data_IF_610234215339
#
_entry.id   IF_610234215339
#
_cell.length_a   1.000
_cell.length_b   1.000
_cell.length_c   1.000
_cell.angle_alpha   90.00
_cell.angle_beta   90.00
_cell.angle_gamma   90.00
#
_symmetry.space_group_name_H-M   'P 1'
#
loop_
_entity.id
_entity.type
_entity.pdbx_description
1 polymer ?
#
# COMPACT_ATOMS: atom_id res chain seq x y z
N UNK A 1 2.27 82.44 -9.43
CA UNK A 1 3.01 81.80 -8.49
C UNK A 1 1.99 80.27 -8.33
N UNK A 2 3.02 78.47 -8.78
CA UNK A 2 2.94 77.86 -8.33
C UNK A 2 1.42 77.22 -7.74
N UNK A 3 0.75 76.02 -8.51
CA UNK A 3 1.22 74.26 -9.02
C UNK A 3 1.14 73.88 -7.86
N UNK A 4 0.41 72.97 -8.47
CA UNK A 4 0.47 71.19 -8.01
C UNK A 4 -0.48 70.68 -8.45
N UNK A 5 -0.21 69.68 -9.90
CA UNK A 5 -1.29 68.17 -9.80
C UNK A 5 -0.44 66.97 -9.22
N UNK A 6 -1.80 66.19 -8.80
CA UNK A 6 -0.89 65.26 -8.00
C UNK A 6 -1.45 64.34 -8.42
N UNK A 7 0.01 63.45 -9.26
CA UNK A 7 0.23 62.60 -9.35
C UNK A 7 0.09 61.44 -8.70
N UNK A 8 -0.85 60.50 -9.08
CA UNK A 8 -1.16 59.13 -8.68
C UNK A 8 -0.26 57.99 -9.34
N UNK A 9 1.15 57.14 -8.64
CA UNK A 9 1.95 56.14 -8.94
C UNK A 9 1.23 54.63 -8.84
N UNK A 10 0.93 54.09 -9.89
CA UNK A 10 0.45 52.46 -9.80
C UNK A 10 1.53 51.98 -9.86
N UNK A 11 1.96 51.06 -8.08
CA UNK A 11 2.89 49.93 -8.10
C UNK A 11 2.46 49.30 -9.02
N UNK A 12 3.43 48.72 -10.20
CA UNK A 12 3.06 47.31 -10.30
C UNK A 12 3.80 46.06 -9.59
N UNK A 13 3.34 45.31 -9.08
CA UNK A 13 3.79 44.22 -8.36
C UNK A 13 3.97 43.11 -9.17
N UNK A 14 5.54 41.98 -8.91
CA UNK A 14 6.02 41.57 -9.82
C UNK A 14 4.94 40.28 -9.48
N UNK A 15 4.25 40.03 -10.55
CA UNK A 15 3.50 38.58 -11.15
C UNK A 15 4.43 37.58 -10.96
N UNK A 16 4.43 36.83 -9.67
CA UNK A 16 5.11 35.56 -9.26
C UNK A 16 4.63 33.87 -10.13
N UNK A 17 4.86 34.00 -11.57
CA UNK A 17 4.83 32.75 -11.93
C UNK A 17 4.56 31.69 -10.64
N UNK A 18 3.47 31.36 -10.55
CA UNK A 18 3.49 29.80 -9.90
C UNK A 18 3.25 28.43 -10.81
N UNK A 19 4.75 27.93 -10.94
CA UNK A 19 5.08 26.99 -11.46
C UNK A 19 4.38 25.97 -10.31
N UNK A 20 3.13 25.55 -10.78
CA UNK A 20 2.03 24.42 -10.07
C UNK A 20 2.95 23.06 -9.94
N UNK A 21 3.34 22.64 -9.02
CA UNK A 21 4.05 21.09 -8.67
C UNK A 21 3.29 20.32 -8.67
N UNK A 22 2.95 19.56 -9.69
CA UNK A 22 2.13 18.30 -9.64
C UNK A 22 2.20 17.52 -8.31
N UNK A 23 1.24 17.50 -7.69
CA UNK A 23 1.26 16.43 -6.46
C UNK A 23 1.41 15.23 -6.87
N UNK A 24 2.20 14.13 -5.77
CA UNK A 24 2.97 13.38 -6.39
C UNK A 24 1.36 11.96 -6.75
N UNK A 25 1.73 11.81 -8.08
CA UNK A 25 0.49 10.67 -8.49
C UNK A 25 0.63 9.31 -7.79
N UNK A 26 0.85 9.31 -6.23
CA UNK A 26 0.96 7.70 -5.44
C UNK A 26 -0.40 7.28 -5.25
N UNK A 27 -1.34 8.36 -5.47
CA UNK A 27 -2.47 7.99 -5.03
C UNK A 27 -3.97 7.69 -5.91
N UNK A 28 -3.32 7.80 -7.06
CA UNK A 28 -4.07 7.05 -8.35
C UNK A 28 -3.87 5.92 -9.16
N UNK A 29 -3.67 4.86 -8.76
CA UNK A 29 -3.31 3.65 -9.65
C UNK A 29 -5.08 3.68 -10.37
N UNK A 30 -4.86 3.42 -11.64
CA UNK A 30 -6.46 3.56 -12.19
C UNK A 30 -7.22 2.24 -12.17
N UNK A 31 -8.58 2.37 -12.00
CA UNK A 31 -9.42 1.18 -11.92
C UNK A 31 -8.87 0.26 -12.57
N UNK A 32 -8.32 0.47 -14.14
CA UNK A 32 -7.50 -0.73 -15.37
C UNK A 32 -6.51 -1.40 -14.80
N UNK A 33 -5.76 -0.65 -13.46
CA UNK A 33 -4.94 -1.34 -13.01
C UNK A 33 -5.32 -1.97 -11.84
N UNK A 34 -6.06 -1.70 -11.00
CA UNK A 34 -6.52 -2.23 -9.97
C UNK A 34 -7.40 -3.62 -9.86
N UNK A 35 -7.81 -3.33 -11.41
CA UNK A 35 -8.39 -4.85 -11.91
C UNK A 35 -7.91 -6.31 -12.74
N UNK A 36 -6.58 -5.32 -13.17
CA UNK A 36 -5.23 -6.43 -13.47
C UNK A 36 -4.68 -6.49 -12.26
N UNK A 37 -4.75 -5.91 -11.25
CA UNK A 37 -3.34 -6.22 -9.59
C UNK A 37 -4.40 -7.63 -9.66
N UNK A 38 -5.69 -7.45 -9.50
CA UNK A 38 -6.50 -8.68 -9.01
C UNK A 38 -6.63 -9.91 -9.67
N UNK A 39 -6.65 -9.48 -11.02
CA UNK A 39 -6.73 -10.53 -11.89
C UNK A 39 -4.95 -11.21 -11.98
N UNK A 40 -4.10 -10.61 -11.96
CA UNK A 40 -2.55 -11.18 -11.66
C UNK A 40 -2.85 -11.93 -10.58
N UNK A 41 -3.37 -11.76 -9.29
CA UNK A 41 -3.35 -12.41 -7.96
C UNK A 41 -3.96 -13.59 -8.23
N UNK A 42 -5.30 -13.98 -9.31
CA UNK A 42 -5.62 -15.05 -9.37
C UNK A 42 -7.06 -14.88 -8.90
N UNK A 43 -7.99 -13.89 -9.09
CA UNK A 43 -8.83 -13.44 -8.48
C UNK A 43 -10.45 -13.67 -9.36
N UNK A 44 -11.35 -13.47 -9.35
CA UNK A 44 -12.37 -13.90 -10.45
C UNK A 44 -13.35 -13.41 -9.94
N UNK A 45 -14.17 -11.96 -11.12
CA UNK A 45 -14.94 -10.83 -11.24
C UNK A 45 -16.08 -11.85 -11.05
N UNK A 46 -16.93 -11.85 -10.42
CA UNK A 46 -18.35 -12.61 -10.55
C UNK A 46 -19.22 -11.49 -9.47
N UNK A 47 -20.58 -11.35 -10.38
CA UNK A 47 -21.07 -10.79 -9.74
C UNK A 47 -21.31 -8.97 -9.36
N UNK A 48 -20.08 -8.38 -9.82
CA UNK A 48 -19.86 -7.51 -9.10
C UNK A 48 -18.59 -7.33 -8.36
N UNK A 49 -18.48 -8.25 -7.58
CA UNK A 49 -17.38 -9.13 -6.71
C UNK A 49 -15.93 -9.79 -6.99
N UNK A 50 -14.91 -9.85 -6.36
CA UNK A 50 -13.91 -10.25 -6.34
C UNK A 50 -13.66 -11.06 -5.53
N UNK A 51 -13.21 -12.68 -6.44
CA UNK A 51 -13.24 -13.75 -5.53
C UNK A 51 -12.03 -14.39 -6.18
N UNK A 52 -12.14 -15.35 -4.83
CA UNK A 52 -10.99 -16.22 -4.79
C UNK A 52 -11.53 -18.02 -3.74
N UNK A 53 -10.83 -18.46 -3.73
CA UNK A 53 -10.96 -19.66 -2.80
C UNK A 53 -12.10 -20.62 -3.39
N UNK A 54 -12.55 -20.96 -4.54
CA UNK A 54 -13.35 -21.30 -5.43
C UNK A 54 -14.56 -20.45 -5.42
N UNK A 55 -14.65 -19.41 -5.06
CA UNK A 55 -15.79 -18.21 -5.27
C UNK A 55 -16.43 -17.78 -3.29
N UNK A 56 -15.23 -18.68 -2.89
CA UNK A 56 -16.23 -18.56 -1.63
C UNK A 56 -15.51 -17.15 -0.52
N UNK A 57 -14.41 -16.20 -1.05
CA UNK A 57 -13.39 -15.50 -0.33
C UNK A 57 -13.90 -14.44 -1.33
N UNK A 58 -14.02 -13.42 -0.90
CA UNK A 58 -14.00 -11.99 -1.15
C UNK A 58 -12.72 -11.12 -1.07
N UNK A 59 -11.86 -10.60 -2.10
CA UNK A 59 -11.03 -9.58 -2.04
C UNK A 59 -11.77 -8.24 -2.57
N UNK A 60 -11.07 -7.53 -1.73
CA UNK A 60 -11.39 -6.12 -1.88
C UNK A 60 -9.51 -5.28 -2.13
N UNK A 61 -9.63 -3.88 -2.93
CA UNK A 61 -8.93 -2.92 -2.38
C UNK A 61 -9.05 -1.87 -2.22
N UNK A 62 -9.24 -1.14 -1.53
CA UNK A 62 -9.12 0.08 -0.36
C UNK A 62 -7.95 1.29 -1.19
N UNK A 63 -8.72 2.12 -0.70
CA UNK A 63 -7.99 3.50 -1.32
C UNK A 63 -6.56 3.73 -0.28
N UNK A 64 -6.77 3.26 0.90
CA UNK A 64 -5.53 3.43 1.83
C UNK A 64 -4.80 2.12 1.54
N UNK A 65 -4.89 0.75 0.68
CA UNK A 65 -4.30 -0.05 0.26
C UNK A 65 -3.23 0.08 -1.18
N UNK A 66 -3.34 1.45 -1.82
CA UNK A 66 -2.46 1.68 -2.79
C UNK A 66 -1.32 3.11 -2.43
N UNK A 67 -0.04 2.23 -2.15
CA UNK A 67 0.93 3.52 -1.66
C UNK A 67 2.24 2.81 -2.34
N UNK A 68 3.24 3.69 -2.31
CA UNK A 68 4.85 3.08 -2.52
C UNK A 68 5.19 2.58 -1.26
N UNK A 69 5.38 1.57 -0.78
CA UNK A 69 5.82 0.76 0.16
C UNK A 69 7.33 0.96 0.23
N UNK A 70 8.00 0.78 -0.72
CA UNK A 70 9.68 0.58 -1.15
C UNK A 70 10.31 2.38 -1.23
N UNK A 71 9.52 2.74 -1.85
CA UNK A 71 10.17 4.37 -1.82
C UNK A 71 10.69 4.71 -2.94
N UNK A 72 10.31 3.62 -4.50
CA UNK A 72 11.18 3.57 -5.65
C UNK A 72 9.99 4.69 -6.52
N UNK A 73 8.96 4.75 -6.50
CA UNK A 73 7.98 5.84 -6.60
C UNK A 73 7.21 5.26 -7.62
N UNK A 74 7.26 4.03 -7.24
CA UNK A 74 5.86 3.26 -7.92
C UNK A 74 4.85 2.63 -6.78
N UNK A 75 3.89 2.88 -6.87
CA UNK A 75 2.67 2.57 -5.95
C UNK A 75 2.79 1.20 -5.83
N UNK A 76 2.42 -0.16 -5.17
CA UNK A 76 1.79 -1.21 -4.76
C UNK A 76 0.53 -1.21 -4.59
N UNK A 77 -0.06 -2.07 -5.25
CA UNK A 77 -1.20 -2.66 -4.52
C UNK A 77 -2.10 -3.65 -3.46
N UNK A 78 -2.30 -3.82 -1.94
CA UNK A 78 -2.28 -4.19 -1.43
C UNK A 78 -3.91 -4.74 -1.77
N UNK A 79 -4.35 -6.34 -2.15
CA UNK A 79 -5.14 -6.80 -1.76
C UNK A 79 -5.49 -7.34 -0.65
N UNK A 80 -7.04 -7.10 -0.19
CA UNK A 80 -7.54 -7.40 1.45
C UNK A 80 -8.46 -9.00 1.13
N UNK A 81 -7.86 -9.92 1.05
CA UNK A 81 -9.13 -11.14 1.52
C UNK A 81 -9.87 -11.64 2.74
N UNK A 82 -11.11 -11.38 2.87
CA UNK A 82 -11.63 -11.93 3.70
C UNK A 82 -12.54 -13.29 3.82
N UNK A 83 -12.50 -13.50 4.64
CA UNK A 83 -13.20 -15.04 5.16
C UNK A 83 -12.94 -16.13 5.99
N UNK A 84 -14.08 -16.53 6.97
CA UNK A 84 -13.24 -17.72 8.18
C UNK A 84 -13.56 -18.81 7.02
N UNK A 85 -13.74 -19.09 6.14
CA UNK A 85 -14.00 -20.22 5.55
C UNK A 85 -12.73 -20.12 4.88
N UNK A 86 -11.83 -19.08 4.43
CA UNK A 86 -10.59 -19.14 3.71
C UNK A 86 -9.53 -18.82 4.70
N UNK A 87 -9.71 -18.41 5.52
CA UNK A 87 -8.29 -17.84 6.44
C UNK A 87 -8.66 -18.60 8.17
N UNK A 88 -9.19 -19.25 8.41
CA UNK A 88 -9.82 -19.69 9.39
C UNK A 88 -10.63 -18.75 10.90
N UNK A 89 -10.00 -18.43 12.00
CA UNK A 89 -9.87 -18.14 13.31
C UNK A 89 -9.39 -16.45 12.87
N UNK A 90 -8.29 -16.31 11.67
CA UNK A 90 -7.90 -15.20 11.68
C UNK A 90 -8.57 -14.73 10.61
N UNK A 91 -9.67 -15.13 9.47
CA UNK A 91 -10.19 -14.44 9.16
C UNK A 91 -10.13 -13.58 7.80
N UNK A 92 -8.97 -13.45 7.94
CA UNK A 92 -8.28 -12.55 6.50
C UNK A 92 -6.85 -12.76 6.10
N UNK A 93 -6.87 -13.06 4.84
CA UNK A 93 -5.13 -12.98 3.84
C UNK A 93 -4.81 -11.47 3.36
N UNK A 94 -3.94 -11.47 3.07
CA UNK A 94 -3.24 -10.55 2.08
C UNK A 94 -2.58 -10.58 0.90
N UNK A 95 -2.53 -9.67 0.12
CA UNK A 95 -1.69 -10.00 -1.31
C UNK A 95 -0.81 -8.62 -1.44
N UNK A 96 0.12 -8.52 -1.50
CA UNK A 96 1.07 -7.10 -2.12
C UNK A 96 1.17 -7.71 -3.59
N UNK A 97 0.37 -6.94 -4.37
CA UNK A 97 1.05 -6.63 -5.80
C UNK A 97 1.41 -5.55 -6.39
N UNK A 98 2.94 -5.96 -6.85
CA UNK A 98 3.69 -5.33 -7.54
C UNK A 98 3.74 -4.96 -8.95
N UNK A 99 3.84 -3.29 -9.77
CA UNK A 99 3.68 -3.25 -10.97
C UNK A 99 5.54 -3.54 -11.55
N UNK A 100 5.30 -4.46 -12.19
CA UNK A 100 6.58 -4.96 -13.11
C UNK A 100 7.09 -4.00 -13.97
N UNK A 101 8.31 -4.32 -14.48
CA UNK A 101 9.50 -3.14 -15.44
C UNK A 101 8.30 -3.08 -16.92
N UNK A 102 7.63 -4.44 -17.01
CA UNK A 102 6.91 -4.32 -18.41
C UNK A 102 5.78 -3.63 -18.54
N UNK A 103 5.50 -3.03 -17.25
CA UNK A 103 3.74 -2.51 -16.79
C UNK A 103 2.49 -3.21 -16.78
N UNK A 104 3.10 -4.31 -15.75
CA UNK A 104 2.22 -5.32 -15.62
C UNK A 104 1.89 -5.81 -14.27
N UNK A 105 0.78 -6.60 -13.87
CA UNK A 105 1.32 -6.79 -12.19
C UNK A 105 1.77 -7.85 -11.54
N UNK A 106 2.21 -8.48 -10.83
CA UNK A 106 2.57 -9.86 -10.31
C UNK A 106 2.77 -9.55 -8.46
N UNK A 107 1.91 -10.65 -8.12
CA UNK A 107 2.07 -11.23 -6.79
C UNK A 107 3.66 -10.66 -6.03
N UNK A 108 3.99 -10.23 -5.25
CA UNK A 108 5.50 -9.95 -4.67
C UNK A 108 5.53 -10.68 -3.61
N UNK A 109 4.20 -10.96 -2.62
CA UNK A 109 4.22 -11.49 -1.47
C UNK A 109 2.78 -11.71 -1.09
N UNK A 110 1.99 -13.09 -0.59
CA UNK A 110 1.20 -13.42 0.14
C UNK A 110 1.42 -14.06 1.58
N UNK A 111 0.19 -13.72 2.49
CA UNK A 111 0.03 -14.46 3.54
C UNK A 111 -1.48 -14.23 4.42
N UNK A 112 -1.79 -15.19 4.89
CA UNK A 112 -2.56 -14.90 6.37
C UNK A 112 -2.76 -14.08 7.03
N UNK A 113 -3.16 -13.65 7.19
CA UNK A 113 -3.00 -12.22 8.55
C UNK A 113 -3.42 -10.72 8.37
N UNK A 114 -3.50 -9.97 9.14
CA UNK A 114 -3.48 -8.56 9.02
C UNK A 114 -2.17 -7.99 8.68
N UNK A 115 -1.63 -7.35 7.79
CA UNK A 115 -0.45 -6.65 7.44
C UNK A 115 -0.64 -5.38 8.35
N UNK A 116 0.68 -5.44 9.54
CA UNK A 116 1.55 -4.26 9.46
C UNK A 116 2.25 -3.67 8.70
N UNK A 117 2.53 -2.61 8.57
CA UNK A 117 3.96 -2.30 8.36
C UNK A 117 4.65 -1.31 8.77
N UNK A 118 5.55 -1.88 9.12
CA UNK A 118 6.72 -1.07 10.47
C UNK A 118 8.06 -0.14 9.27
N UNK A 119 8.82 0.54 10.38
CA UNK A 119 9.34 1.53 10.16
C UNK A 119 10.54 0.92 9.45
N UNK A 120 11.08 -0.08 9.62
CA UNK A 120 12.36 -1.07 9.66
C UNK A 120 12.27 -1.70 8.12
N UNK A 121 13.26 -1.50 7.69
CA UNK A 121 13.33 -2.33 6.39
C UNK A 121 14.91 -3.28 6.15
N UNK A 122 13.76 -4.07 5.18
CA UNK A 122 14.52 -5.09 3.86
C UNK A 122 15.52 -4.47 3.05
N UNK A 123 16.19 -5.23 1.93
CA UNK A 123 16.85 -4.94 1.07
C UNK A 123 15.82 -4.47 0.38
N UNK A 124 16.50 -2.94 -0.75
CA UNK A 124 15.57 -2.63 -1.73
C UNK A 124 14.36 -1.40 -0.61
N UNK A 125 14.45 -1.34 0.75
CA UNK A 125 13.37 0.09 0.71
C UNK A 125 12.52 -0.73 1.31
N UNK A 126 11.89 -2.21 0.90
CA UNK A 126 10.68 -2.55 1.78
C UNK A 126 10.80 -2.81 2.98
N UNK A 127 9.59 -2.40 3.35
CA UNK A 127 9.46 -2.91 5.21
C UNK A 127 9.28 -4.00 5.56
N UNK A 128 9.97 -3.70 6.81
CA UNK A 128 8.98 -5.39 7.39
C UNK A 128 7.65 -5.13 7.88
N UNK A 129 7.37 -6.71 7.78
CA UNK A 129 5.45 -6.70 7.64
C UNK A 129 5.44 -7.32 9.25
N UNK A 130 4.83 -7.00 9.94
CA UNK A 130 4.24 -8.04 11.58
C UNK A 130 2.68 -8.90 10.44
N UNK A 131 2.72 -9.86 10.38
CA UNK A 131 1.98 -10.81 10.17
C UNK A 131 0.41 -11.21 11.61
N UNK A 132 -0.50 -9.88 11.45
CA UNK A 132 -1.22 -9.81 12.60
C UNK A 132 -2.12 -11.29 12.46
N UNK A 133 -3.16 -10.93 13.52
CA UNK A 133 -4.15 -12.09 13.96
C UNK A 133 -4.11 -12.67 15.42
N UNK A 134 -5.41 -14.10 15.68
CA UNK A 134 -5.33 -14.01 16.81
C UNK A 134 -4.21 -14.45 17.92
N UNK A 135 -3.92 -13.89 19.11
CA UNK A 135 -2.88 -13.87 19.83
C UNK A 135 -2.50 -12.99 19.92
N UNK A 136 -0.89 -12.70 20.97
CA UNK A 136 -0.19 -11.27 21.41
C UNK A 136 1.38 -11.76 20.82
N UNK A 137 1.85 -12.46 20.06
CA UNK A 137 3.34 -12.71 19.55
C UNK A 137 3.06 -13.46 17.80
N UNK A 138 3.35 -12.18 17.36
CA UNK A 138 3.55 -11.74 15.46
C UNK A 138 4.67 -12.28 14.55
N UNK A 139 4.75 -13.18 14.06
CA UNK A 139 5.49 -12.93 13.08
C UNK A 139 6.58 -11.84 12.27
N UNK A 140 7.75 -11.65 12.40
CA UNK A 140 7.71 -10.05 11.49
C UNK A 140 8.50 -10.73 10.36
N UNK A 141 8.18 -10.72 8.91
CA UNK A 141 8.99 -10.97 7.82
C UNK A 141 9.64 -9.76 7.26
N UNK A 142 10.51 -9.93 6.57
CA UNK A 142 12.01 -9.26 6.24
C UNK A 142 11.90 -9.69 4.45
N UNK A 143 12.01 -8.56 3.81
CA UNK A 143 11.93 -9.31 2.24
C UNK A 143 13.88 -8.64 1.96
N UNK A 144 14.06 -10.16 1.96
CA UNK A 144 15.74 -10.60 1.61
C UNK A 144 16.27 -10.18 0.13
N UNK A 145 15.51 -9.24 -1.03
CA UNK A 145 16.29 -9.39 -1.84
C UNK A 145 15.15 -10.01 -3.25
N UNK A 146 14.47 -11.04 -2.48
CA UNK A 146 13.65 -11.72 -3.50
C UNK A 146 12.45 -12.31 -2.93
N UNK A 147 11.81 -12.34 -1.92
CA UNK A 147 10.68 -12.52 -1.57
C UNK A 147 10.96 -12.15 0.38
N UNK A 148 9.55 -11.98 0.96
CA UNK A 148 9.28 -11.79 2.71
C UNK A 148 9.85 -13.16 3.12
N UNK A 149 10.52 -12.91 4.08
CA UNK A 149 11.09 -14.30 5.02
C UNK A 149 11.02 -13.91 6.62
N UNK A 150 10.40 -14.90 7.00
CA UNK A 150 11.01 -14.78 8.95
C UNK A 150 11.86 -14.24 9.67
N UNK A 151 11.95 -13.20 10.26
CA UNK A 151 12.84 -12.15 10.56
C UNK A 151 12.98 -12.63 12.23
N UNK A 152 12.16 -12.16 12.68
CA UNK A 152 11.97 -12.04 14.23
C UNK A 152 10.39 -12.87 15.01
N UNK A 153 10.29 -12.72 15.76
CA UNK A 153 9.00 -12.30 16.61
C UNK A 153 8.46 -10.78 17.22
N UNK A 154 7.48 -10.38 16.93
CA UNK A 154 7.23 -9.30 17.83
C UNK A 154 5.60 -9.72 18.76
N UNK A 155 6.38 -9.41 19.95
CA UNK A 155 5.12 -9.67 20.92
C UNK A 155 4.32 -8.35 21.23
N UNK A 156 2.87 -8.15 21.50
CA UNK A 156 2.04 -7.16 21.61
C UNK A 156 2.11 -7.04 22.96
N UNK A 157 2.52 -7.66 23.73
CA UNK A 157 2.17 -7.62 25.19
C UNK A 157 3.55 -8.13 25.92
N UNK A 158 4.29 -7.39 26.91
CA UNK A 158 5.26 -8.67 27.66
C UNK A 158 5.61 -10.09 27.72
N UNK A 159 6.11 -10.75 27.20
CA UNK A 159 6.36 -12.12 27.75
C UNK A 159 5.51 -13.09 26.49
N UNK A 160 4.69 -12.45 25.63
CA UNK A 160 3.75 -13.29 24.67
C UNK A 160 4.70 -13.77 23.89
N UNK A 161 5.77 -13.57 23.54
CA UNK A 161 6.66 -14.29 22.58
C UNK A 161 7.39 -15.79 23.34
N UNK A 162 7.42 -15.89 24.77
CA UNK A 162 8.16 -16.70 25.73
C UNK A 162 8.46 -18.43 25.39
N UNK A 163 7.72 -18.03 24.96
CA UNK A 163 7.63 -19.87 23.94
C UNK A 163 7.32 -19.94 22.48
N UNK A 164 7.89 -19.06 21.78
CA UNK A 164 7.83 -19.12 20.04
C UNK A 164 9.32 -19.63 19.40
#
# INVERSE_FOLDING_TARGET
MIGALAAALVVSGPTYAQTTAKAPALASVPAADRTAALRAAGFVSQGGRWLGGEGNCEAVIEASDIRDLNGDGRPEVIVTETGTFCYGNTGQGFYIMERTAAGGWRTLFQSQGIPEFLPTKGVGGWPDIVLGGPGFCFPVVRFNGKTYVNHRQQEEQPGACARR
#
